data_IF_866325431922
#
_entry.id   IF_866325431922
#
_cell.length_a   1.000
_cell.length_b   1.000
_cell.length_c   1.000
_cell.angle_alpha   90.00
_cell.angle_beta   90.00
_cell.angle_gamma   90.00
#
_symmetry.space_group_name_H-M   'P 1'
#
loop_
_entity.id
_entity.type
_entity.pdbx_description
1 polymer ?
#
# COMPACT_ATOMS: atom_id res chain seq x y z
N UNK A 1 -11.55 9.97 -12.44
CA UNK A 1 -10.94 8.20 -13.24
C UNK A 1 -11.68 7.31 -11.52
N UNK A 2 -12.20 5.78 -12.15
CA UNK A 2 -12.17 4.64 -11.69
C UNK A 2 -10.41 4.21 -12.03
N UNK A 3 -10.24 3.72 -10.38
CA UNK A 3 -8.99 2.84 -10.30
C UNK A 3 -9.68 1.49 -9.82
N UNK A 4 -9.14 0.08 -9.61
CA UNK A 4 -9.25 -0.89 -9.58
C UNK A 4 -8.03 -1.05 -8.65
N UNK A 5 -7.65 -1.20 -7.65
CA UNK A 5 -6.21 -1.80 -6.54
C UNK A 5 -6.68 -3.44 -6.52
N UNK A 6 -5.53 -3.75 -6.43
CA UNK A 6 -5.48 -5.58 -6.14
C UNK A 6 -4.18 -5.68 -5.30
N UNK A 7 -4.23 -6.20 -4.06
CA UNK A 7 -3.06 -6.78 -3.79
C UNK A 7 -2.78 -8.24 -4.39
N UNK A 8 -1.31 -8.47 -5.03
CA UNK A 8 -1.23 -9.53 -5.64
C UNK A 8 -0.90 -10.99 -5.00
N UNK A 9 -1.03 -10.78 -3.78
CA UNK A 9 -1.05 -11.70 -2.61
C UNK A 9 -0.51 -11.49 -1.56
N UNK A 10 -1.36 -12.65 -0.29
CA UNK A 10 -0.84 -12.66 1.00
C UNK A 10 0.04 -13.56 1.47
N UNK A 11 0.97 -13.82 2.27
CA UNK A 11 1.84 -14.98 2.50
C UNK A 11 1.52 -15.96 1.48
N UNK A 12 0.87 -16.88 1.44
CA UNK A 12 0.98 -18.18 0.49
C UNK A 12 0.11 -18.17 -1.06
N UNK A 13 -1.06 -16.78 -0.92
CA UNK A 13 -2.37 -17.09 -2.04
C UNK A 13 -1.53 -15.83 -2.76
N UNK A 14 -1.43 -16.23 -4.08
CA UNK A 14 -1.26 -15.18 -5.24
C UNK A 14 -2.36 -15.11 -6.00
N UNK A 15 -2.28 -14.21 -7.02
CA UNK A 15 -3.52 -13.42 -7.90
C UNK A 15 -3.16 -13.93 -9.22
N UNK A 16 -1.88 -14.21 -9.51
CA UNK A 16 -1.42 -14.17 -11.30
C UNK A 16 -0.17 -15.66 -10.52
N UNK A 17 0.17 -16.35 -11.68
CA UNK A 17 1.23 -16.89 -12.17
C UNK A 17 2.33 -16.35 -11.74
N UNK A 18 3.27 -16.58 -11.08
CA UNK A 18 4.65 -15.97 -10.70
C UNK A 18 5.57 -17.21 -10.37
N UNK A 19 5.95 -17.62 -11.65
CA UNK A 19 7.67 -18.71 -11.30
C UNK A 19 8.22 -18.08 -10.14
N UNK A 20 8.93 -17.25 -9.63
CA UNK A 20 9.35 -16.63 -8.53
C UNK A 20 9.00 -17.43 -7.44
N UNK A 21 6.98 -16.34 -7.06
CA UNK A 21 6.44 -17.23 -5.98
C UNK A 21 6.12 -18.64 -5.59
N UNK A 22 5.90 -19.20 -6.68
CA UNK A 22 5.84 -20.56 -6.44
C UNK A 22 7.53 -21.24 -6.62
N UNK A 23 8.52 -20.76 -6.89
CA UNK A 23 9.47 -21.68 -5.92
C UNK A 23 9.69 -21.14 -4.62
N UNK A 24 9.28 -20.29 -3.93
CA UNK A 24 8.62 -20.00 -2.51
C UNK A 24 7.50 -20.79 -1.86
N UNK A 25 7.30 -21.48 -2.76
CA UNK A 25 5.84 -22.47 -2.21
C UNK A 25 4.93 -22.01 -2.02
N UNK A 26 4.21 -20.38 -3.13
CA UNK A 26 3.18 -20.09 -2.61
C UNK A 26 2.26 -20.97 -3.62
N UNK A 27 0.77 -20.71 -3.74
CA UNK A 27 -0.39 -20.94 -4.33
C UNK A 27 -0.81 -20.56 -5.79
N UNK A 28 -0.55 -20.67 -6.87
CA UNK A 28 -0.86 -20.02 -7.95
C UNK A 28 -2.11 -20.50 -8.16
N UNK A 29 -3.19 -19.10 -8.30
CA UNK A 29 -4.71 -19.87 -8.95
C UNK A 29 -4.70 -20.67 -9.99
N UNK A 30 -5.97 -21.00 -10.54
CA UNK A 30 -6.27 -21.49 -11.40
C UNK A 30 -6.88 -20.58 -12.63
N UNK A 31 -6.90 -19.61 -12.43
CA UNK A 31 -7.66 -18.12 -13.19
C UNK A 31 -6.18 -17.04 -12.69
N UNK A 32 -5.88 -16.73 -14.09
CA UNK A 32 -4.92 -15.32 -13.59
C UNK A 32 -5.95 -14.44 -13.43
N UNK A 33 -5.98 -13.70 -12.23
CA UNK A 33 -7.01 -12.91 -11.78
C UNK A 33 -6.32 -11.20 -12.32
N UNK A 34 -5.24 -11.05 -12.20
CA UNK A 34 -4.44 -9.92 -13.22
C UNK A 34 -4.55 -10.04 -14.40
N UNK A 35 -4.75 -10.72 -15.07
CA UNK A 35 -4.90 -10.37 -16.78
C UNK A 35 -6.21 -10.22 -16.63
N UNK A 36 -7.28 -11.16 -16.19
CA UNK A 36 -8.42 -10.60 -15.95
C UNK A 36 -9.06 -9.34 -15.86
N UNK A 37 -8.46 -9.06 -14.32
CA UNK A 37 -8.79 -7.69 -14.10
C UNK A 37 -8.20 -6.30 -15.22
N UNK A 38 -7.23 -6.57 -15.83
CA UNK A 38 -6.61 -5.63 -16.46
C UNK A 38 -7.13 -5.81 -18.00
N UNK A 39 -7.62 -6.91 -18.19
CA UNK A 39 -8.57 -7.13 -19.64
C UNK A 39 -10.33 -6.16 -19.51
N UNK A 40 -10.86 -6.38 -17.85
CA UNK A 40 -11.71 -5.60 -17.80
C UNK A 40 -11.71 -4.62 -17.60
N UNK A 41 -10.69 -3.84 -17.31
CA UNK A 41 -9.96 -2.47 -16.81
C UNK A 41 -9.89 -1.55 -17.83
N UNK A 42 -9.67 -2.44 -19.31
CA UNK A 42 -9.73 -1.83 -20.74
C UNK A 42 -10.94 -1.53 -21.37
N UNK A 43 -11.80 -2.74 -20.91
CA UNK A 43 -12.67 -2.88 -21.71
C UNK A 43 -14.01 -1.25 -21.20
N UNK A 44 -13.87 -1.40 -19.80
CA UNK A 44 -14.71 -0.35 -18.93
C UNK A 44 -13.68 1.06 -19.18
N UNK A 45 -12.80 1.24 -19.55
CA UNK A 45 -12.03 2.81 -19.55
C UNK A 45 -11.64 3.00 -18.21
N UNK A 46 -11.44 2.13 -17.15
CA UNK A 46 -10.54 2.01 -15.85
C UNK A 46 -9.33 2.06 -15.88
N UNK A 47 -8.18 2.37 -14.75
CA UNK A 47 -6.88 1.98 -14.51
C UNK A 47 -6.79 1.11 -13.65
N UNK A 48 -5.97 0.52 -13.50
CA UNK A 48 -5.41 -0.88 -12.74
C UNK A 48 -4.15 -0.54 -11.82
N UNK A 49 -4.50 -0.31 -10.44
CA UNK A 49 -3.09 -0.25 -10.15
C UNK A 49 -2.37 -1.54 -9.22
N UNK A 50 -1.11 -2.26 -10.09
CA UNK A 50 -1.43 -3.49 -9.42
C UNK A 50 -0.25 -3.41 -7.73
N UNK A 51 -1.27 -4.02 -6.59
CA UNK A 51 -0.56 -4.21 -5.70
C UNK A 51 0.60 -5.28 -5.16
N UNK A 52 1.68 -4.94 -4.94
CA UNK A 52 2.79 -5.24 -4.51
C UNK A 52 2.50 -6.83 -3.85
N UNK A 53 2.95 -8.02 -3.59
CA UNK A 53 3.55 -9.00 -2.89
C UNK A 53 3.38 -8.34 -1.65
N UNK A 54 2.51 -9.13 -0.16
CA UNK A 54 2.49 -9.03 1.07
C UNK A 54 3.00 -10.56 1.37
N UNK A 55 4.35 -10.80 2.01
CA UNK A 55 4.83 -12.06 2.43
C UNK A 55 4.26 -12.41 3.98
N UNK A 56 3.55 -11.35 4.54
CA UNK A 56 3.20 -11.24 5.90
C UNK A 56 4.09 -11.17 7.24
N UNK A 57 5.53 -11.33 6.47
CA UNK A 57 6.57 -10.93 7.75
C UNK A 57 6.91 -9.75 8.53
N UNK A 58 6.31 -9.04 7.85
CA UNK A 58 6.25 -7.45 8.32
C UNK A 58 5.01 -7.29 9.30
N UNK A 59 3.65 -7.89 9.57
CA UNK A 59 2.89 -8.35 10.29
C UNK A 59 3.58 -8.89 11.41
N UNK A 60 4.17 -10.00 11.44
CA UNK A 60 4.99 -10.42 12.21
C UNK A 60 5.78 -9.86 13.20
N UNK A 61 6.88 -9.40 12.36
CA UNK A 61 7.88 -9.21 13.13
C UNK A 61 7.92 -7.11 13.15
N UNK A 62 7.06 -6.62 13.11
CA UNK A 62 6.81 -5.28 12.78
C UNK A 62 8.27 -4.70 11.92
N UNK A 63 8.64 -5.11 10.33
CA UNK A 63 9.91 -4.87 9.78
C UNK A 63 9.41 -4.74 8.32
N UNK A 64 9.38 -3.66 7.86
CA UNK A 64 8.88 -3.20 6.49
C UNK A 64 9.78 -4.32 5.58
N UNK A 65 11.46 -4.16 6.03
CA UNK A 65 12.92 -4.69 4.93
C UNK A 65 12.64 -6.15 4.60
N UNK A 66 11.75 -6.93 5.04
CA UNK A 66 11.03 -8.41 4.44
C UNK A 66 10.88 -8.12 3.16
N UNK A 67 9.43 -7.31 2.67
CA UNK A 67 9.36 -6.98 1.79
C UNK A 67 9.85 -6.85 0.30
N UNK A 68 11.06 -6.00 0.60
CA UNK A 68 11.97 -5.55 -0.65
C UNK A 68 12.33 -6.72 -1.18
N UNK A 69 12.57 -7.69 -0.73
CA UNK A 69 13.50 -9.04 -1.08
C UNK A 69 12.71 -9.49 -2.56
N UNK A 70 11.91 -10.26 -1.84
CA UNK A 70 10.91 -10.94 -2.67
C UNK A 70 10.47 -9.76 -4.04
N UNK A 71 9.97 -8.57 -3.80
CA UNK A 71 9.32 -7.83 -4.44
C UNK A 71 10.08 -7.15 -5.58
N UNK A 72 11.16 -7.44 -5.71
CA UNK A 72 12.16 -7.40 -6.56
C UNK A 72 12.04 -7.85 -7.38
N UNK A 73 11.72 -9.33 -7.91
CA UNK A 73 11.54 -10.45 -8.40
C UNK A 73 10.02 -10.30 -9.25
N UNK A 74 9.11 -9.96 -8.15
CA UNK A 74 7.62 -9.63 -8.17
C UNK A 74 7.46 -8.58 -9.42
N UNK A 75 7.94 -7.33 -8.98
CA UNK A 75 7.85 -6.07 -9.64
C UNK A 75 8.31 -6.38 -11.49
N UNK A 76 9.87 -7.30 -11.19
CA UNK A 76 10.12 -7.40 -12.65
C UNK A 76 9.50 -8.53 -13.54
N UNK A 77 8.93 -9.52 -13.01
CA UNK A 77 8.04 -10.59 -13.46
C UNK A 77 6.79 -9.82 -13.96
N UNK A 78 6.04 -8.84 -12.97
CA UNK A 78 4.67 -8.38 -13.27
C UNK A 78 4.71 -7.11 -14.86
N UNK A 79 5.98 -6.44 -14.60
CA UNK A 79 5.92 -5.83 -15.52
C UNK A 79 6.08 -6.09 -16.74
N UNK A 80 7.30 -7.67 -17.31
CA UNK A 80 7.53 -8.29 -18.27
C UNK A 80 5.74 -8.61 -18.64
N UNK A 81 4.94 -9.29 -17.67
CA UNK A 81 4.08 -10.02 -18.21
C UNK A 81 2.83 -9.15 -18.48
N UNK A 82 2.27 -7.68 -17.98
CA UNK A 82 1.66 -7.29 -17.94
C UNK A 82 1.74 -5.79 -18.04
N UNK A 83 2.75 -5.05 -17.21
CA UNK A 83 2.34 -3.81 -17.22
C UNK A 83 2.70 -3.10 -18.77
N UNK A 84 3.92 -3.63 -19.26
CA UNK A 84 4.32 -3.68 -20.11
C UNK A 84 2.88 -3.92 -21.80
N UNK A 85 2.10 -4.53 -21.67
CA UNK A 85 1.40 -4.82 -22.44
C UNK A 85 -0.36 -4.31 -22.28
N UNK A 86 -0.70 -4.43 -21.22
CA UNK A 86 -2.11 -2.97 -21.05
C UNK A 86 -1.97 -1.74 -20.55
N UNK A 87 -2.71 -0.95 -21.91
CA UNK A 87 -2.90 0.18 -21.93
C UNK A 87 -3.73 0.53 -20.01
N UNK A 88 -4.79 -0.38 -19.28
CA UNK A 88 -4.79 -0.19 -18.33
C UNK A 88 -4.12 -0.23 -17.51
N UNK A 89 -3.05 -0.54 -17.02
CA UNK A 89 -2.37 -0.47 -16.28
C UNK A 89 -1.85 0.65 -15.60
N UNK A 90 -2.33 1.19 -14.50
CA UNK A 90 -1.98 2.37 -14.23
C UNK A 90 -0.87 2.98 -13.63
N UNK A 91 -0.39 2.03 -12.64
CA UNK A 91 0.30 2.41 -11.32
C UNK A 91 0.58 0.92 -10.21
N UNK A 92 1.46 1.35 -9.72
CA UNK A 92 1.14 0.57 -8.21
C UNK A 92 0.75 1.19 -7.01
N UNK A 93 0.64 -0.64 -6.53
CA UNK A 93 0.44 -0.02 -4.79
C UNK A 93 1.14 -0.52 -4.43
N UNK A 94 2.11 0.24 -3.38
CA UNK A 94 3.33 -0.48 -2.82
C UNK A 94 2.26 -1.00 -1.33
N UNK A 95 1.96 -2.39 -1.44
CA UNK A 95 1.01 -2.81 -0.33
C UNK A 95 1.36 -3.17 0.77
N UNK A 96 2.27 -2.62 1.70
CA UNK A 96 2.13 -2.54 3.21
C UNK A 96 1.37 -1.54 3.74
N UNK A 97 0.79 -2.04 4.60
CA UNK A 97 -0.10 -1.20 5.49
C UNK A 97 0.57 -1.30 6.67
N UNK A 98 1.29 -0.46 6.77
CA UNK A 98 2.11 0.49 7.97
C UNK A 98 1.47 1.28 8.75
N UNK A 99 1.66 1.38 9.94
CA UNK A 99 1.67 2.59 10.89
C UNK A 99 3.24 3.07 11.33
N UNK A 100 2.72 4.51 11.56
CA UNK A 100 4.12 5.33 11.94
C UNK A 100 5.60 4.69 12.96
N UNK A 101 5.16 3.72 13.56
CA UNK A 101 6.04 2.71 14.53
C UNK A 101 6.24 0.91 13.49
N UNK A 102 6.06 1.58 12.37
CA UNK A 102 7.01 0.30 11.12
C UNK A 102 7.98 -0.11 10.85
N UNK A 103 8.99 -0.65 11.75
CA UNK A 103 10.38 -0.77 11.27
C UNK A 103 10.95 -0.65 9.48
N UNK A 104 11.89 0.05 9.31
CA UNK A 104 12.54 0.34 7.58
C UNK A 104 11.34 0.45 7.08
N UNK A 105 9.91 1.53 6.91
CA UNK A 105 9.25 1.63 6.23
C UNK A 105 9.59 2.45 5.35
N UNK A 106 10.28 3.71 5.91
CA UNK A 106 10.94 4.66 4.70
C UNK A 106 11.55 4.02 3.60
N UNK A 107 13.01 3.13 3.99
CA UNK A 107 13.77 2.39 3.40
C UNK A 107 13.36 1.57 2.25
N UNK A 108 12.21 0.69 2.46
CA UNK A 108 11.11 0.04 1.59
C UNK A 108 10.54 0.46 0.80
N UNK A 109 9.98 1.26 1.20
CA UNK A 109 8.93 2.16 0.46
C UNK A 109 9.72 2.95 -0.86
N UNK A 110 10.79 3.57 -0.31
CA UNK A 110 11.97 4.10 -0.71
C UNK A 110 12.68 3.31 -2.16
N UNK A 111 12.82 2.19 -1.79
CA UNK A 111 13.67 0.85 -2.78
C UNK A 111 12.53 0.48 -3.55
N UNK A 112 11.34 0.08 -3.17
CA UNK A 112 10.09 -0.24 -4.06
C UNK A 112 9.83 0.62 -4.89
N UNK A 113 9.75 1.82 -4.59
CA UNK A 113 9.09 3.20 -5.30
C UNK A 113 9.80 3.46 -6.63
N UNK A 114 11.50 3.41 -5.92
CA UNK A 114 11.89 3.40 -7.27
C UNK A 114 12.28 2.74 -8.22
N UNK A 115 12.01 1.59 -7.98
CA UNK A 115 11.83 0.59 -9.04
C UNK A 115 10.64 -0.09 -9.87
N UNK A 116 9.30 0.44 -8.94
CA UNK A 116 8.70 0.20 -9.96
C UNK A 116 8.51 1.45 -10.69
N UNK A 117 8.69 2.83 -10.85
CA UNK A 117 9.27 3.76 -11.24
C UNK A 117 10.16 3.81 -12.40
N UNK A 118 11.23 3.41 -12.12
CA UNK A 118 12.97 2.17 -12.89
C UNK A 118 11.73 1.97 -14.19
N UNK A 119 11.07 0.83 -13.48
CA UNK A 119 10.99 -0.30 -14.28
C UNK A 119 9.80 0.10 -15.56
N UNK A 120 9.22 1.22 -15.15
CA UNK A 120 7.63 1.74 -15.61
C UNK A 120 7.75 3.06 -16.28
N UNK A 121 8.73 3.68 -16.66
CA UNK A 121 9.18 5.00 -16.83
C UNK A 121 8.15 5.96 -16.31
N UNK A 122 7.96 5.72 -14.69
CA UNK A 122 7.52 6.86 -14.14
C UNK A 122 6.01 6.55 -13.61
N UNK A 123 5.61 5.63 -13.89
CA UNK A 123 4.15 5.13 -13.61
C UNK A 123 3.91 5.36 -12.19
N UNK A 124 2.33 6.16 -11.38
CA UNK A 124 2.60 6.77 -10.37
C UNK A 124 2.48 5.23 -9.32
N UNK A 125 2.39 5.66 -8.18
CA UNK A 125 2.88 5.07 -7.25
C UNK A 125 2.44 5.74 -5.80
N UNK A 126 1.37 4.38 -5.02
CA UNK A 126 0.88 5.12 -3.37
C UNK A 126 0.84 4.40 -2.53
N UNK A 127 0.79 4.65 -1.70
CA UNK A 127 0.71 3.47 -0.72
C UNK A 127 -0.78 3.46 0.47
N UNK A 128 -1.39 2.88 0.90
CA UNK A 128 -2.15 3.28 2.37
C UNK A 128 -2.10 2.80 3.54
N UNK A 129 -1.39 3.16 4.01
CA UNK A 129 -0.95 3.53 5.62
C UNK A 129 -2.34 3.52 6.34
N UNK A 130 -2.57 2.90 7.75
CA UNK A 130 -3.66 3.32 8.97
C UNK A 130 -3.03 4.21 10.12
N UNK A 131 -3.93 4.58 10.87
CA UNK A 131 -3.36 5.80 11.48
C UNK A 131 -3.68 4.90 13.19
N UNK A 132 -2.39 5.46 14.03
CA UNK A 132 -2.99 4.64 15.15
C UNK A 132 -3.50 5.16 16.16
N UNK A 133 -4.93 5.48 15.70
CA UNK A 133 -6.18 6.49 16.53
C UNK A 133 -6.45 5.31 17.52
N UNK A 134 -7.43 6.13 18.32
CA UNK A 134 -7.91 5.62 19.38
C UNK A 134 -8.80 4.20 18.95
N UNK A 135 -9.45 4.30 18.18
CA UNK A 135 -10.29 2.78 17.75
C UNK A 135 -9.00 1.28 17.60
N UNK A 136 -8.42 1.74 17.32
CA UNK A 136 -7.22 1.25 17.07
C UNK A 136 -7.19 -0.11 18.49
N UNK A 137 -6.95 0.50 19.74
CA UNK A 137 -6.87 -0.17 20.68
C UNK A 137 -8.47 -1.10 21.72
N UNK A 138 -9.14 -0.94 20.86
CA UNK A 138 -10.41 -1.96 21.14
C UNK A 138 -10.39 -2.74 20.24
N UNK A 139 -9.50 -3.01 18.89
CA UNK A 139 -9.78 -4.18 18.11
C UNK A 139 -8.63 -5.24 18.78
N UNK A 140 -8.45 -6.02 17.49
CA UNK A 140 -7.81 -7.11 17.58
C UNK A 140 -5.89 -7.13 17.65
N UNK A 141 -5.57 -5.66 17.30
CA UNK A 141 -4.30 -5.32 17.56
C UNK A 141 -3.51 -5.47 18.81
N UNK A 142 -2.46 -5.40 19.36
CA UNK A 142 -1.71 -5.77 20.51
C UNK A 142 -1.32 -4.13 21.13
N UNK A 143 -2.06 -3.06 20.80
CA UNK A 143 -1.79 -1.71 20.70
C UNK A 143 -2.24 -1.40 22.40
N UNK A 144 -2.15 -0.47 23.04
CA UNK A 144 -2.46 -0.05 23.85
C UNK A 144 -3.06 1.32 24.01
N UNK A 145 -3.66 1.87 25.26
CA UNK A 145 -3.99 3.39 25.04
C UNK A 145 -2.69 3.97 25.01
N UNK A 146 -1.84 3.87 25.68
CA UNK A 146 -0.59 4.98 25.57
C UNK A 146 -0.25 4.79 23.92
N UNK A 147 -0.31 3.83 23.04
CA UNK A 147 0.17 3.37 21.98
C UNK A 147 -0.52 4.48 20.95
N UNK A 148 -2.18 4.86 21.39
CA UNK A 148 -2.62 5.98 20.43
C UNK A 148 -2.24 6.79 20.48
N UNK A 149 -2.01 7.84 19.13
CA UNK A 149 -1.24 8.71 18.94
C UNK A 149 -2.12 10.00 18.83
N UNK A 150 -1.55 11.28 19.27
CA UNK A 150 -2.39 12.32 19.30
C UNK A 150 -1.85 13.01 17.64
N UNK A 151 -2.74 14.21 17.50
CA UNK A 151 -2.91 14.59 15.93
C UNK A 151 -1.44 14.78 15.90
N UNK A 152 -0.97 16.05 16.93
CA UNK A 152 0.82 16.52 16.76
C UNK A 152 1.78 15.68 16.28
N UNK A 153 1.43 14.12 17.18
CA UNK A 153 2.58 13.82 16.98
C UNK A 153 2.18 12.71 15.50
N UNK A 154 1.63 12.50 15.06
CA UNK A 154 1.17 11.96 13.72
C UNK A 154 1.41 13.10 12.82
N UNK A 155 1.48 14.35 12.98
CA UNK A 155 1.73 15.57 11.73
C UNK A 155 3.59 14.93 12.00
N UNK A 156 4.25 15.02 12.57
CA UNK A 156 5.45 14.87 13.17
C UNK A 156 6.16 13.85 12.72
N UNK A 157 5.31 12.34 13.14
CA UNK A 157 6.37 11.22 12.61
C UNK A 157 6.03 10.90 10.75
N UNK A 158 4.76 11.83 10.72
CA UNK A 158 4.32 11.34 9.17
C UNK A 158 5.22 12.56 7.96
N UNK A 159 5.35 13.80 8.89
CA UNK A 159 6.27 14.81 8.40
C UNK A 159 7.77 13.62 7.70
N UNK A 160 8.53 13.37 8.92
CA UNK A 160 9.33 12.58 8.45
C UNK A 160 9.50 11.53 7.63
N UNK A 161 8.45 10.74 7.52
CA UNK A 161 8.10 9.89 6.76
C UNK A 161 7.52 10.28 5.28
N UNK A 162 6.75 11.12 4.93
CA UNK A 162 6.90 11.91 3.58
C UNK A 162 7.77 12.18 2.99
N UNK A 163 9.11 13.27 3.93
CA UNK A 163 9.91 13.28 3.49
C UNK A 163 11.09 12.89 2.87
N UNK A 164 11.16 11.34 3.55
CA UNK A 164 11.58 10.08 2.95
C UNK A 164 11.35 9.66 1.82
N UNK A 165 10.01 9.41 1.26
CA UNK A 165 9.87 9.08 0.17
C UNK A 165 8.69 9.56 -0.90
N UNK A 166 8.63 11.08 -0.79
CA UNK A 166 7.77 12.05 -1.57
C UNK A 166 8.77 11.43 -2.74
N UNK A 167 9.64 11.32 -3.08
CA UNK A 167 10.32 11.31 -4.34
C UNK A 167 9.62 9.75 -5.55
N UNK A 168 9.75 9.08 -5.05
CA UNK A 168 8.94 7.90 -4.98
C UNK A 168 8.13 7.54 -4.86
N UNK A 169 6.72 8.16 -4.19
CA UNK A 169 5.47 8.01 -3.71
C UNK A 169 4.42 8.78 -4.37
N UNK A 170 3.34 8.76 -4.98
CA UNK A 170 3.03 10.10 -5.79
C UNK A 170 1.74 10.19 -4.68
N UNK A 171 1.62 9.47 -4.25
CA UNK A 171 -0.35 9.80 -3.58
C UNK A 171 -0.07 8.56 -2.06
N UNK A 172 -0.71 8.78 -1.21
CA UNK A 172 -1.30 8.55 0.18
C UNK A 172 -2.37 8.19 0.32
N UNK A 173 -2.94 7.02 1.01
CA UNK A 173 -4.67 6.95 1.16
C UNK A 173 -4.55 6.53 2.41
N UNK A 174 -4.61 7.33 3.48
CA UNK A 174 -5.11 6.88 4.67
C UNK A 174 -6.10 6.31 5.17
N UNK A 175 -6.05 4.78 5.63
CA UNK A 175 -7.33 4.59 6.52
C UNK A 175 -7.85 5.14 7.33
N UNK A 176 -9.53 5.09 7.59
CA UNK A 176 -10.02 5.58 8.85
C UNK A 176 -10.31 4.61 10.06
N UNK A 177 -10.33 3.24 9.46
CA UNK A 177 -11.18 2.49 10.55
C UNK A 177 -10.23 2.50 11.54
N UNK A 178 -9.44 3.20 12.40
CA UNK A 178 -8.68 3.29 13.62
C UNK A 178 -8.72 4.54 14.37
N UNK A 179 -9.39 5.59 13.46
CA UNK A 179 -10.30 6.91 14.06
C UNK A 179 -11.47 7.02 14.45
N UNK A 180 -11.62 7.74 15.45
CA UNK A 180 -13.30 8.40 16.06
C UNK A 180 -13.86 8.95 15.01
N UNK A 181 -14.97 9.17 14.57
CA UNK A 181 -16.06 10.49 14.25
C UNK A 181 -15.58 11.41 14.33
N UNK A 182 -14.67 12.06 15.51
CA UNK A 182 -14.78 13.36 16.24
C UNK A 182 -13.14 14.17 15.68
N UNK A 183 -12.62 12.91 15.74
CA UNK A 183 -10.99 13.08 15.26
C UNK A 183 -10.64 13.16 13.84
N UNK A 184 -11.66 12.55 12.65
CA UNK A 184 -11.45 12.74 11.62
C UNK A 184 -11.31 13.73 10.74
N UNK A 185 -11.62 14.95 11.09
CA UNK A 185 -11.27 16.07 10.66
C UNK A 185 -9.98 16.64 10.96
N UNK A 186 -9.40 16.38 12.16
CA UNK A 186 -8.16 16.87 12.63
C UNK A 186 -7.28 15.74 11.86
N UNK A 187 -7.26 14.73 11.95
CA UNK A 187 -6.03 13.95 11.02
C UNK A 187 -6.18 14.00 9.38
N UNK A 188 -6.90 13.59 8.41
CA UNK A 188 -7.43 14.27 7.63
C UNK A 188 -6.86 15.85 7.13
N UNK A 189 -6.94 16.69 7.98
CA UNK A 189 -6.67 18.19 7.73
C UNK A 189 -4.88 17.89 7.59
N UNK A 190 -4.32 17.36 9.00
CA UNK A 190 -3.33 17.21 8.61
C UNK A 190 -2.50 15.83 7.61
N UNK A 191 -3.08 15.07 7.09
CA UNK A 191 -3.06 14.58 6.30
C UNK A 191 -2.53 15.29 5.01
N UNK A 192 -3.48 15.98 4.50
CA UNK A 192 -3.90 16.61 3.32
C UNK A 192 -2.55 17.90 3.53
N UNK A 193 -2.53 18.39 4.63
CA UNK A 193 -1.61 19.34 4.97
C UNK A 193 -0.29 19.12 4.48
N UNK A 194 0.45 18.03 5.07
CA UNK A 194 1.46 16.94 4.69
C UNK A 194 1.76 16.56 3.29
N UNK A 195 0.66 15.96 2.76
CA UNK A 195 0.54 15.66 1.15
C UNK A 195 0.62 17.07 -0.23
N UNK A 196 0.38 18.28 0.21
CA UNK A 196 0.62 19.14 -0.46
C UNK A 196 1.67 19.57 0.20
N UNK A 197 2.11 20.03 1.15
CA UNK A 197 4.11 20.06 1.39
C UNK A 197 5.03 19.19 0.66
N UNK A 198 4.54 18.10 0.39
CA UNK A 198 5.42 17.61 -0.15
C UNK A 198 5.49 17.13 -1.96
N UNK A 199 3.98 17.75 -2.27
CA UNK A 199 3.63 17.78 -4.15
C UNK A 199 3.13 16.12 -3.85
N UNK A 200 2.75 15.27 -2.71
CA UNK A 200 1.86 14.00 -3.08
C UNK A 200 0.18 14.34 -3.27
N UNK A 201 -0.79 13.24 -3.74
CA UNK A 201 -1.75 13.30 -3.98
C UNK A 201 -2.40 12.84 -2.20
N UNK A 202 -3.35 13.53 -1.81
CA UNK A 202 -3.70 12.96 -0.34
C UNK A 202 -5.57 12.31 -1.03
N UNK A 203 -5.04 11.01 -0.91
CA UNK A 203 -6.48 9.82 -0.94
C UNK A 203 -7.13 9.63 0.47
N UNK A 204 -8.02 9.03 0.67
CA UNK A 204 -8.80 8.60 2.23
C UNK A 204 -9.16 7.23 1.64
N UNK A 205 -8.74 6.18 2.41
CA UNK A 205 -9.33 5.02 2.22
C UNK A 205 -10.69 4.85 3.56
N UNK A 206 -11.54 4.79 2.99
CA UNK A 206 -12.96 4.78 3.84
C UNK A 206 -13.21 3.33 3.91
N UNK A 207 -13.12 2.67 5.46
CA UNK A 207 -13.26 1.27 5.56
C UNK A 207 -14.86 1.01 5.47
N UNK A 208 -15.12 0.72 4.94
CA UNK A 208 -16.85 -0.17 4.90
C UNK A 208 -17.53 -1.25 5.76
N UNK A 209 -16.59 -1.30 6.97
CA UNK A 209 -16.63 -2.57 7.77
C UNK A 209 -16.54 -1.86 9.31
N UNK A 210 -17.06 -2.13 10.65
CA UNK A 210 -16.98 -1.67 11.74
C UNK A 210 -16.94 -3.60 12.18
N UNK A 211 -15.45 -3.33 13.09
CA UNK A 211 -14.83 -3.85 13.89
C UNK A 211 -15.67 -4.59 15.02
N UNK A 212 -17.02 -3.56 15.43
CA UNK A 212 -17.49 -4.27 16.88
C UNK A 212 -18.74 -4.79 16.33
N UNK A 213 -19.13 -5.45 15.35
CA UNK A 213 -20.20 -6.30 15.12
C UNK A 213 -19.57 -8.11 15.15
#
# INVERSE_FOLDING_TARGET
DTVIMIRSGYRKFVTFPSPYLLKKGCYMPSVDLVDMFLRLAEKYGMKFYFGLYDSGKYWDTGDMTWEVEDNKYVIDEVWENYGSKYKSFGGWYISGEISRATKGAIGAFHALGKQCKDISNGLPTFISPWIDGKKAIMGTTKMTKEDAVSVQQHEKEWDEIFDGIHEVVDACAFQDGHIDYDELDAFFSVNKKLADKYGMQCWTNAESFDRDM
#
